data_IF_134474813063
#
_entry.id   IF_134474813063
#
_cell.length_a   1.000
_cell.length_b   1.000
_cell.length_c   1.000
_cell.angle_alpha   90.00
_cell.angle_beta   90.00
_cell.angle_gamma   90.00
#
_symmetry.space_group_name_H-M   'P 1'
#
loop_
_entity.id
_entity.type
_entity.pdbx_description
1 polymer ?
#
# COMPACT_ATOMS: atom_id res chain seq x y z
N UNK A 1 5.02 -12.84 -23.43
CA UNK A 1 5.35 -11.71 -22.62
C UNK A 1 4.84 -11.55 -22.00
N UNK A 2 4.46 -11.02 -22.22
CA UNK A 2 4.77 -10.33 -21.78
C UNK A 2 4.31 -10.42 -20.37
N UNK A 3 4.90 -10.79 -19.74
CA UNK A 3 4.94 -11.07 -18.00
C UNK A 3 5.50 -9.35 -17.38
N UNK A 4 6.16 -9.30 -17.98
CA UNK A 4 6.02 -7.44 -17.58
C UNK A 4 5.33 -6.71 -17.08
N UNK A 5 4.10 -6.99 -17.97
CA UNK A 5 2.82 -6.02 -17.22
C UNK A 5 2.60 -6.25 -15.80
N UNK A 6 2.84 -7.56 -15.40
CA UNK A 6 2.51 -7.64 -13.73
C UNK A 6 3.67 -7.79 -13.09
N UNK A 7 3.99 -6.81 -12.65
CA UNK A 7 5.27 -6.50 -11.41
C UNK A 7 4.75 -7.23 -10.14
N UNK A 8 4.12 -8.50 -9.80
CA UNK A 8 3.91 -9.07 -8.88
C UNK A 8 4.23 -9.86 -8.64
N UNK A 9 4.92 -10.00 -7.33
CA UNK A 9 5.69 -11.17 -6.73
C UNK A 9 4.78 -11.98 -6.07
N UNK A 10 4.17 -12.69 -6.68
CA UNK A 10 3.20 -13.88 -5.84
C UNK A 10 3.05 -15.08 -6.58
N UNK A 11 3.86 -16.46 -5.55
CA UNK A 11 3.72 -16.99 -6.23
C UNK A 11 2.70 -18.50 -6.10
N UNK A 12 2.17 -19.56 -6.39
CA UNK A 12 1.24 -20.54 -6.42
C UNK A 12 0.77 -20.45 -4.73
N UNK A 13 2.75 -20.71 -4.23
CA UNK A 13 2.73 -20.98 -2.75
C UNK A 13 1.82 -19.68 -2.15
N UNK A 14 2.23 -18.35 -1.96
CA UNK A 14 1.71 -17.69 -1.54
C UNK A 14 0.20 -17.44 -1.49
N UNK A 15 -0.07 -17.86 -2.74
CA UNK A 15 -1.50 -17.56 -3.38
C UNK A 15 -2.01 -18.54 -2.21
N UNK A 16 -1.94 -19.43 -2.25
CA UNK A 16 -2.71 -21.02 -1.26
C UNK A 16 -3.17 -20.34 0.05
N UNK A 17 -2.02 -19.37 0.21
CA UNK A 17 -2.27 -18.76 1.86
C UNK A 17 -3.49 -17.78 2.11
N UNK A 18 -3.88 -17.22 1.07
CA UNK A 18 -4.15 -15.98 0.97
C UNK A 18 -5.66 -16.32 0.83
N UNK A 19 -7.26 -15.60 1.36
CA UNK A 19 -8.38 -15.49 0.70
C UNK A 19 -8.86 -15.20 -0.12
N UNK A 20 -9.48 -15.93 -0.91
CA UNK A 20 -10.12 -15.48 -2.60
C UNK A 20 -10.82 -14.24 -2.42
N UNK A 21 -10.76 -13.38 -1.37
CA UNK A 21 -11.11 -12.05 -1.57
C UNK A 21 -9.84 -10.97 -2.13
N UNK A 22 -9.00 -11.47 -0.99
CA UNK A 22 -7.40 -11.08 -0.83
C UNK A 22 -6.83 -11.54 -2.22
N UNK A 23 -6.62 -12.48 -3.01
CA UNK A 23 -6.58 -12.97 -4.26
C UNK A 23 -6.90 -12.18 -5.58
N UNK A 24 -8.14 -11.67 -5.20
CA UNK A 24 -8.85 -10.93 -5.91
C UNK A 24 -8.48 -9.35 -6.03
N UNK A 25 -8.36 -8.75 -4.84
CA UNK A 25 -7.94 -7.60 -4.71
C UNK A 25 -6.78 -6.89 -5.37
N UNK A 26 -5.20 -8.16 -4.88
CA UNK A 26 -4.13 -7.80 -6.02
C UNK A 26 -4.14 -8.11 -7.57
N UNK A 27 -4.98 -9.26 -7.78
CA UNK A 27 -5.19 -8.99 -9.18
C UNK A 27 -5.87 -8.03 -9.56
N UNK A 28 -6.93 -7.05 -8.99
CA UNK A 28 -7.40 -5.86 -9.64
C UNK A 28 -6.46 -4.88 -9.47
N UNK A 29 -5.69 -4.71 -7.83
CA UNK A 29 -4.30 -3.83 -7.95
C UNK A 29 -3.26 -4.09 -9.01
N UNK A 30 -2.77 -4.97 -9.78
CA UNK A 30 -2.08 -5.23 -10.65
C UNK A 30 -2.34 -5.12 -12.13
N UNK A 31 -3.82 -4.91 -11.95
CA UNK A 31 -4.62 -4.61 -13.33
C UNK A 31 -4.52 -2.78 -13.21
N UNK A 32 -4.94 -2.44 -12.09
CA UNK A 32 -4.92 -1.04 -12.59
C UNK A 32 -3.63 -0.34 -11.64
N UNK A 33 -2.38 -0.86 -11.30
CA UNK A 33 -1.44 -0.55 -11.46
C UNK A 33 -0.13 -0.99 -12.62
N UNK A 34 -0.34 -1.79 -13.71
CA UNK A 34 0.16 -2.17 -14.02
C UNK A 34 2.00 -2.38 -14.34
N UNK A 35 2.29 -0.96 -14.28
CA UNK A 35 3.47 -0.29 -14.53
C UNK A 35 4.39 -0.53 -13.10
N UNK A 36 3.90 -0.92 -11.50
CA UNK A 36 4.46 -0.51 -10.50
C UNK A 36 4.68 -2.31 -10.06
N UNK A 37 5.80 -2.38 -9.51
CA UNK A 37 6.48 -3.01 -8.78
C UNK A 37 5.51 -3.72 -7.66
N UNK A 38 4.81 -4.70 -7.48
CA UNK A 38 4.09 -5.09 -6.00
C UNK A 38 4.79 -6.15 -5.45
N UNK A 39 4.99 -6.43 -3.93
CA UNK A 39 5.76 -7.22 -3.68
C UNK A 39 4.25 -7.81 -2.27
N UNK A 40 4.46 -9.05 -2.49
CA UNK A 40 2.94 -9.79 -1.16
C UNK A 40 4.23 -10.52 -0.55
N UNK A 41 3.71 -10.29 1.00
CA UNK A 41 3.91 -11.09 1.98
C UNK A 41 2.52 -11.47 2.71
N UNK A 42 2.52 -12.90 3.00
CA UNK A 42 1.09 -13.59 3.72
C UNK A 42 1.13 -13.03 5.26
N UNK A 43 -0.02 -12.73 5.61
CA UNK A 43 0.12 -12.23 7.05
C UNK A 43 -0.08 -13.23 8.17
N UNK A 44 -0.48 -14.80 7.30
CA UNK A 44 -0.54 -15.94 8.45
C UNK A 44 -2.50 -15.66 8.87
N UNK A 45 -2.98 -15.24 8.09
CA UNK A 45 -4.48 -15.14 8.93
C UNK A 45 -5.51 -14.99 7.73
N UNK A 46 -5.07 -15.10 6.19
CA UNK A 46 -5.43 -15.34 4.53
C UNK A 46 -5.35 -13.94 4.63
N UNK A 47 -4.54 -12.54 5.04
CA UNK A 47 -5.02 -11.39 4.47
C UNK A 47 -3.29 -11.84 3.74
N UNK A 48 -2.47 -10.13 3.05
CA UNK A 48 -1.46 -10.12 2.49
C UNK A 48 -1.34 -8.76 2.63
N UNK A 49 0.18 -8.67 3.08
CA UNK A 49 1.16 -7.53 3.32
C UNK A 49 1.47 -6.68 1.88
N UNK A 50 1.43 -5.72 1.57
CA UNK A 50 1.66 -5.76 0.41
C UNK A 50 2.44 -4.32 0.05
N UNK A 51 3.41 -4.21 -0.67
CA UNK A 51 4.18 -3.20 -0.76
C UNK A 51 4.23 -2.78 -2.39
N UNK A 52 3.87 -1.65 -2.45
CA UNK A 52 4.46 -0.73 -3.83
C UNK A 52 5.17 -0.25 -3.73
N UNK A 53 6.67 -0.50 -4.99
CA UNK A 53 7.43 -0.08 -4.77
C UNK A 53 7.29 0.87 -6.33
N UNK A 54 8.31 2.08 -5.42
CA UNK A 54 8.71 3.34 -6.56
C UNK A 54 7.94 4.08 -7.40
N UNK A 55 7.10 4.64 -6.57
CA UNK A 55 5.61 5.22 -6.94
C UNK A 55 6.08 6.76 -7.00
N UNK A 56 5.59 7.18 -8.57
CA UNK A 56 5.50 8.45 -8.86
C UNK A 56 4.99 9.59 -7.62
N UNK A 57 5.79 10.36 -6.95
CA UNK A 57 4.89 11.19 -6.17
C UNK A 57 5.92 12.85 -6.34
N UNK A 58 6.80 13.40 -6.22
CA UNK A 58 7.02 14.91 -6.84
C UNK A 58 6.59 15.82 -5.73
N UNK A 59 6.71 16.81 -6.60
CA UNK A 59 5.97 18.07 -5.55
C UNK A 59 4.15 17.87 -4.91
N UNK A 60 3.80 17.98 -4.05
CA UNK A 60 4.61 18.99 -3.05
C UNK A 60 5.84 18.36 -2.21
N UNK A 61 6.46 17.33 -2.49
CA UNK A 61 7.62 16.50 -1.86
C UNK A 61 8.88 16.62 -2.49
N UNK A 62 9.94 16.84 -1.60
CA UNK A 62 11.35 16.63 -2.16
C UNK A 62 11.68 15.37 -2.54
N UNK A 63 10.85 14.31 -2.31
CA UNK A 63 11.60 13.29 -2.95
C UNK A 63 10.37 12.59 -4.27
N UNK A 64 10.84 12.10 -5.00
CA UNK A 64 10.44 11.63 -6.40
C UNK A 64 9.56 10.71 -6.63
N UNK A 65 10.23 9.46 -5.73
CA UNK A 65 9.04 8.52 -5.48
C UNK A 65 9.11 7.87 -4.00
N UNK A 66 8.13 7.27 -3.92
CA UNK A 66 8.28 6.25 -2.16
C UNK A 66 7.62 4.90 -2.62
N UNK A 67 7.76 4.26 -1.80
CA UNK A 67 6.91 3.00 -1.25
C UNK A 67 5.91 3.30 -0.53
N UNK A 68 4.80 2.23 -1.39
CA UNK A 68 3.27 2.54 -0.91
C UNK A 68 3.39 1.12 0.00
N UNK A 69 2.87 0.90 1.51
CA UNK A 69 3.02 -0.35 2.01
C UNK A 69 1.49 -0.44 2.97
N UNK A 70 0.54 -1.48 2.60
CA UNK A 70 -0.65 -1.33 3.38
C UNK A 70 -0.85 -2.84 3.55
N UNK A 71 -2.00 -3.27 4.49
CA UNK A 71 -2.40 -4.92 4.40
C UNK A 71 -3.97 -5.00 3.60
N UNK A 72 -3.47 -5.68 3.04
CA UNK A 72 -5.30 -6.55 2.94
C UNK A 72 -5.89 -7.41 3.54
N UNK A 73 -6.82 -7.06 4.71
CA UNK A 73 -7.15 -7.69 5.76
C UNK A 73 -7.88 -8.93 5.01
N UNK A 74 -7.79 -10.41 5.93
CA UNK A 74 -8.01 -11.41 5.62
C UNK A 74 -9.55 -11.50 5.40
N UNK A 75 -10.29 -10.51 5.79
CA UNK A 75 -12.27 -10.33 5.58
C UNK A 75 -12.72 -9.05 4.64
N UNK A 76 -11.58 -9.09 3.69
CA UNK A 76 -11.81 -7.87 2.76
C UNK A 76 -13.63 -8.45 2.31
N UNK A 77 -13.91 -7.49 1.89
CA UNK A 77 -14.00 -6.00 2.03
C UNK A 77 -14.69 -5.74 3.51
N UNK A 78 -15.25 -6.49 4.73
CA UNK A 78 -15.59 -6.14 5.49
C UNK A 78 -14.51 -5.19 6.69
N UNK A 79 -13.60 -5.32 5.82
CA UNK A 79 -12.51 -4.19 6.94
C UNK A 79 -12.03 -3.48 5.82
N UNK A 80 -11.62 -1.72 6.45
CA UNK A 80 -11.25 -1.27 5.67
C UNK A 80 -9.35 -1.11 5.73
N UNK A 81 -8.48 -1.14 4.76
CA UNK A 81 -7.58 -0.96 4.19
C UNK A 81 -6.68 0.27 4.92
N UNK A 82 -6.47 -0.10 6.02
CA UNK A 82 -5.97 1.20 7.02
C UNK A 82 -4.86 0.53 7.81
N UNK A 83 -3.97 1.02 8.71
CA UNK A 83 -3.22 2.41 7.96
C UNK A 83 -2.50 2.13 6.61
N UNK A 84 -2.24 3.41 5.91
CA UNK A 84 -0.60 3.28 5.24
C UNK A 84 0.56 3.43 5.46
N UNK A 85 1.75 3.22 4.88
CA UNK A 85 3.24 3.79 4.94
C UNK A 85 3.70 3.63 3.76
N UNK A 86 4.70 4.87 4.13
CA UNK A 86 5.00 5.51 2.79
C UNK A 86 6.85 5.53 3.53
N UNK A 87 7.78 6.03 2.82
CA UNK A 87 9.77 6.27 3.30
C UNK A 87 9.35 6.96 4.85
N UNK A 88 10.11 7.00 5.60
CA UNK A 88 10.39 7.78 6.25
C UNK A 88 10.89 8.97 6.60
N UNK A 89 11.78 9.56 5.66
CA UNK A 89 12.18 10.53 5.19
C UNK A 89 11.54 11.53 4.40
N UNK A 90 9.93 11.41 4.09
CA UNK A 90 9.18 11.85 3.70
C UNK A 90 9.23 13.64 3.88
N UNK A 91 9.31 14.47 2.72
CA UNK A 91 9.87 16.06 3.46
C UNK A 91 9.43 16.85 2.41
N UNK A 92 8.38 17.81 2.83
CA UNK A 92 8.23 18.93 1.65
C UNK A 92 9.03 19.67 1.53
N UNK A 93 8.64 20.56 0.55
CA UNK A 93 9.80 21.65 -0.67
C UNK A 93 9.65 22.42 -0.25
N UNK A 94 8.20 22.82 0.65
CA UNK A 94 8.38 24.19 0.98
C UNK A 94 9.20 24.15 2.75
N UNK A 95 9.71 22.96 3.41
CA UNK A 95 10.15 23.03 4.26
C UNK A 95 8.98 22.97 5.38
N UNK A 96 8.09 23.14 5.30
CA UNK A 96 6.83 23.16 6.29
C UNK A 96 6.62 21.84 6.90
N UNK A 97 6.04 21.45 7.90
CA UNK A 97 6.22 19.98 8.33
C UNK A 97 5.17 19.26 7.71
N UNK A 98 4.59 17.67 7.84
CA UNK A 98 4.13 16.99 7.09
C UNK A 98 2.22 17.33 8.23
N UNK A 99 1.56 16.88 7.79
CA UNK A 99 0.24 17.14 8.41
C UNK A 99 -0.45 16.29 9.18
N UNK A 100 -1.20 16.24 10.16
CA UNK A 100 -1.58 15.48 11.30
C UNK A 100 -2.09 14.40 10.81
N UNK A 101 -2.36 13.97 9.49
CA UNK A 101 -2.42 12.33 9.08
C UNK A 101 -1.38 11.99 8.90
N UNK A 102 0.16 12.20 9.11
CA UNK A 102 1.23 11.93 8.70
C UNK A 102 2.23 11.63 10.02
N UNK A 103 2.91 10.08 10.37
CA UNK A 103 3.36 9.85 11.82
C UNK A 103 4.47 9.12 11.02
N UNK A 104 5.48 9.48 12.01
CA UNK A 104 6.73 8.44 12.02
C UNK A 104 6.95 7.77 12.66
N UNK A 105 7.17 6.46 12.67
CA UNK A 105 6.78 5.12 13.22
C UNK A 105 7.63 4.16 13.02
N UNK A 106 7.74 3.10 13.45
CA UNK A 106 8.13 1.89 12.88
C UNK A 106 7.00 0.61 12.41
N UNK A 107 7.44 0.29 11.40
CA UNK A 107 6.72 -1.03 10.85
C UNK A 107 7.45 -2.17 11.30
N UNK A 108 6.82 -3.27 11.76
CA UNK A 108 7.28 -4.54 12.06
C UNK A 108 7.08 -5.91 10.29
N UNK A 109 7.90 -5.23 9.50
CA UNK A 109 7.56 -5.46 8.49
C UNK A 109 7.66 -7.45 8.32
N UNK A 110 7.05 -8.15 7.96
CA UNK A 110 7.04 -9.67 7.97
C UNK A 110 8.92 -10.32 7.31
N UNK A 111 9.68 -11.16 7.68
CA UNK A 111 10.63 -11.44 6.93
C UNK A 111 11.88 -10.46 7.22
N UNK A 112 11.69 -9.30 7.88
CA UNK A 112 12.81 -8.66 8.39
C UNK A 112 12.67 -8.21 9.88
N UNK A 113 14.41 -8.29 10.12
CA UNK A 113 14.58 -9.12 11.39
C UNK A 113 14.69 -7.91 12.22
N UNK A 114 14.34 -6.52 12.05
CA UNK A 114 13.96 -5.28 12.63
C UNK A 114 12.57 -4.56 12.22
N UNK A 115 11.88 -3.96 13.14
CA UNK A 115 11.44 -2.97 12.74
C UNK A 115 11.95 -1.73 11.24
N UNK A 116 10.65 -2.08 10.04
CA UNK A 116 11.34 -1.24 9.41
C UNK A 116 10.75 0.60 9.98
N UNK A 117 11.69 1.53 9.79
CA UNK A 117 10.97 3.05 10.16
C UNK A 117 10.37 3.53 8.93
N UNK A 118 9.57 4.01 9.06
CA UNK A 118 8.17 4.61 7.79
C UNK A 118 7.72 6.21 8.44
N UNK A 119 6.53 6.21 7.56
CA UNK A 119 5.53 7.44 8.12
C UNK A 119 4.22 7.02 7.45
N UNK A 120 3.57 6.69 8.51
CA UNK A 120 2.12 6.21 8.77
C UNK A 120 1.10 6.97 7.97
N UNK A 121 0.30 6.86 7.47
CA UNK A 121 -0.31 7.77 6.56
C UNK A 121 -2.05 7.51 7.21
N UNK A 122 -2.78 8.17 7.70
CA UNK A 122 -3.97 8.15 8.55
C UNK A 122 -4.89 7.77 7.91
N UNK A 123 -5.46 7.71 6.83
CA UNK A 123 -6.86 7.88 5.85
C UNK A 123 -7.92 7.32 5.80
N UNK A 124 -8.69 6.81 6.77
CA UNK A 124 -9.62 5.95 7.11
C UNK A 124 -11.17 6.00 5.84
N UNK A 125 -11.36 5.26 5.16
CA UNK A 125 -12.58 5.11 4.44
C UNK A 125 -14.07 6.18 5.55
N UNK A 126 -14.28 7.03 4.86
CA UNK A 126 -15.47 7.40 5.24
C UNK A 126 -16.72 6.71 4.79
N UNK A 127 -17.36 6.03 5.94
CA UNK A 127 -18.88 5.23 5.65
C UNK A 127 -18.31 3.81 5.81
N UNK A 128 -18.60 2.87 4.68
CA UNK A 128 -18.48 1.64 4.87
C UNK A 128 -17.31 1.35 3.72
N UNK A 129 -16.02 0.74 4.13
CA UNK A 129 -15.13 0.19 2.85
C UNK A 129 -15.85 -0.81 2.01
N UNK A 130 -17.07 -1.31 2.04
CA UNK A 130 -17.62 -2.72 1.39
C UNK A 130 -18.07 -2.15 0.08
N UNK A 131 -18.21 -0.56 -0.28
CA UNK A 131 -18.67 0.48 -0.95
C UNK A 131 -17.25 0.67 -2.08
N UNK A 132 -16.30 0.40 -1.72
CA UNK A 132 -15.32 0.32 -3.20
C UNK A 132 -14.00 -0.72 -2.93
N UNK A 133 -13.69 -0.77 -4.06
CA UNK A 133 -12.49 -1.91 -4.09
C UNK A 133 -11.40 -1.79 -4.06
N UNK A 134 -10.38 -2.12 -3.58
CA UNK A 134 -9.09 -2.10 -3.17
C UNK A 134 -8.27 -0.68 -4.05
N UNK A 135 -8.45 -1.02 -5.57
CA UNK A 135 -7.47 -0.20 -5.98
C UNK A 135 -8.19 1.54 -6.00
N UNK A 136 -9.68 1.24 -5.45
CA UNK A 136 -10.61 2.49 -5.69
C UNK A 136 -9.96 3.08 -4.14
N UNK A 137 -9.61 2.64 -3.16
CA UNK A 137 -9.66 3.26 -2.19
C UNK A 137 -8.12 3.53 -2.52
N UNK A 138 -7.08 2.62 -2.79
CA UNK A 138 -5.49 2.78 -2.77
C UNK A 138 -5.30 4.37 -3.42
N UNK A 139 -5.98 4.81 -4.82
CA UNK A 139 -6.13 5.15 -5.60
C UNK A 139 -6.65 6.66 -4.56
N UNK A 140 -7.63 6.40 -4.09
CA UNK A 140 -7.89 7.93 -3.39
C UNK A 140 -6.77 8.24 -2.76
N UNK A 141 -6.54 7.44 -1.72
CA UNK A 141 -5.06 7.95 -0.99
C UNK A 141 -3.79 8.26 -1.44
N UNK A 142 -3.30 7.79 -2.83
CA UNK A 142 -2.25 8.50 -3.70
C UNK A 142 -3.02 9.45 -3.89
N UNK A 143 -4.13 9.82 -4.42
CA UNK A 143 -4.43 11.01 -5.18
C UNK A 143 -4.17 12.32 -3.72
N UNK A 144 -4.82 11.66 -2.55
CA UNK A 144 -4.73 12.90 -1.32
C UNK A 144 -3.66 12.90 -0.82
N UNK A 145 -2.31 12.34 -1.00
CA UNK A 145 -1.09 12.31 -0.53
C UNK A 145 -0.68 13.31 -1.63
N UNK A 146 -0.99 13.10 -2.71
CA UNK A 146 -0.29 13.91 -3.78
C UNK A 146 -0.69 15.35 -3.99
N UNK A 147 -1.81 15.93 -3.12
CA UNK A 147 -2.79 16.89 -2.67
C UNK A 147 -1.93 17.96 -2.06
N UNK A 148 -1.44 17.01 -1.26
CA UNK A 148 -0.78 17.97 -0.02
C UNK A 148 0.17 18.95 0.07
#
# INVERSE_FOLDING_TARGET
MSSGRFLVTTTPEIAALLKATVREALTSLGEAFPSIEMQVVPDGQGGAWTEFKDLPLGAPYSQETTFLIFLLPFNLPGSDIYPMFVRPDLSRLDGQPLGQSFQVTQLAWPREPTPRPVVQVSRRTRGSFATQTAEQKIGKVLDWIRAQ
#
